data_IF_663078514328
#
_entry.id   IF_663078514328
#
_cell.length_a   1.000
_cell.length_b   1.000
_cell.length_c   1.000
_cell.angle_alpha   90.00
_cell.angle_beta   90.00
_cell.angle_gamma   90.00
#
_symmetry.space_group_name_H-M   'P 1'
#
loop_
_entity.id
_entity.type
_entity.pdbx_description
1 polymer ?
#
# COMPACT_ATOMS: atom_id res chain seq x y z
N UNK A 1 -15.29 -2.61 3.80
CA UNK A 1 -14.52 -3.15 2.74
C UNK A 1 -15.16 -4.60 2.24
N UNK A 2 -15.01 -4.44 0.43
CA UNK A 2 -15.15 -5.93 0.31
C UNK A 2 -13.93 -6.29 -0.66
N UNK A 3 -13.48 -7.74 0.00
CA UNK A 3 -12.33 -8.04 -0.01
C UNK A 3 -12.90 -8.93 -1.04
N UNK A 4 -12.26 -8.98 -2.75
CA UNK A 4 -12.45 -9.43 -3.78
C UNK A 4 -11.15 -9.88 -4.01
N UNK A 5 -10.98 -11.28 -4.56
CA UNK A 5 -9.79 -12.16 -4.92
C UNK A 5 -9.98 -12.60 -6.35
N UNK A 6 -9.77 -12.13 -7.49
CA UNK A 6 -10.09 -12.22 -8.68
C UNK A 6 -8.62 -12.30 -9.63
N UNK A 7 -8.20 -13.73 -9.95
CA UNK A 7 -7.38 -14.05 -10.92
C UNK A 7 -5.60 -13.77 -10.19
N UNK A 8 -5.47 -14.45 -8.86
CA UNK A 8 -4.45 -13.70 -8.24
C UNK A 8 -3.43 -12.00 -7.97
N UNK A 9 -4.53 -11.12 -8.48
CA UNK A 9 -4.51 -10.25 -8.04
C UNK A 9 -5.23 -9.27 -6.67
N UNK A 10 -4.67 -9.22 -5.77
CA UNK A 10 -4.95 -8.30 -4.70
C UNK A 10 -5.37 -7.68 -5.08
N UNK A 11 -6.38 -6.99 -4.17
CA UNK A 11 -7.10 -5.60 -4.64
C UNK A 11 -7.87 -4.63 -3.79
N UNK A 12 -7.14 -3.82 -3.10
CA UNK A 12 -7.97 -2.66 -2.29
C UNK A 12 -8.12 -1.25 -2.98
N UNK A 13 -9.94 -1.16 -2.63
CA UNK A 13 -10.44 -0.25 -3.47
C UNK A 13 -10.87 0.79 -1.57
N UNK A 14 -10.60 1.95 -2.60
CA UNK A 14 -10.85 3.49 -1.81
C UNK A 14 -11.93 4.19 -2.59
N UNK A 15 -12.79 4.46 -2.93
CA UNK A 15 -13.95 5.38 -2.90
C UNK A 15 -14.16 6.99 -2.48
N UNK A 16 -13.81 7.55 -3.29
CA UNK A 16 -14.50 8.99 -3.20
C UNK A 16 -15.14 9.70 -4.09
N UNK A 17 -15.83 10.24 -4.51
CA UNK A 17 -16.37 10.77 -5.76
C UNK A 17 -15.92 10.42 -7.15
N UNK A 18 -16.60 9.00 -7.68
CA UNK A 18 -16.62 8.20 -8.32
C UNK A 18 -15.13 7.98 -9.21
N UNK A 19 -14.16 8.69 -8.75
CA UNK A 19 -12.67 8.33 -8.92
C UNK A 19 -12.33 7.23 -7.81
N UNK A 20 -11.90 6.21 -8.53
CA UNK A 20 -11.52 5.32 -7.57
C UNK A 20 -10.18 4.75 -8.00
N UNK A 21 -9.17 4.59 -7.23
CA UNK A 21 -7.87 4.69 -7.43
C UNK A 21 -7.83 2.26 -6.84
N UNK A 22 -7.35 1.68 -7.89
CA UNK A 22 -7.55 0.49 -7.48
C UNK A 22 -5.80 -0.33 -7.81
N UNK A 23 -5.45 -0.34 -6.43
CA UNK A 23 -4.25 -0.83 -6.36
C UNK A 23 -4.51 -2.27 -6.66
N UNK A 24 -3.18 -3.20 -7.18
CA UNK A 24 -3.28 -4.20 -8.10
C UNK A 24 -1.81 -5.27 -7.88
N UNK A 25 -2.01 -6.00 -6.86
CA UNK A 25 -0.40 -6.51 -6.75
C UNK A 25 -0.66 -7.95 -6.61
N UNK A 26 0.02 -8.60 -8.23
CA UNK A 26 0.00 -9.91 -8.47
C UNK A 26 0.69 -10.51 -6.87
N UNK A 27 0.21 -11.92 -6.16
CA UNK A 27 0.65 -12.53 -5.19
C UNK A 27 2.25 -12.32 -4.91
N UNK A 28 2.46 -13.29 -6.93
CA UNK A 28 3.68 -13.57 -7.03
C UNK A 28 4.69 -12.15 -6.53
N UNK A 29 4.51 -11.22 -7.00
CA UNK A 29 5.02 -9.94 -6.85
C UNK A 29 4.92 -9.63 -5.28
N UNK A 30 4.13 -9.79 -4.67
CA UNK A 30 3.93 -9.72 -3.61
C UNK A 30 5.36 -10.50 -2.60
N UNK A 31 4.95 -11.91 -2.81
CA UNK A 31 6.06 -12.79 -2.44
C UNK A 31 7.69 -12.38 -2.63
N UNK A 32 7.87 -11.81 -3.42
CA UNK A 32 9.13 -11.33 -4.55
C UNK A 32 9.53 -10.23 -3.53
N UNK A 33 8.76 -9.32 -3.60
CA UNK A 33 9.00 -7.74 -2.32
C UNK A 33 9.09 -8.52 -0.86
N UNK A 34 8.83 -9.42 -0.26
CA UNK A 34 8.87 -10.01 1.04
C UNK A 34 10.59 -10.50 0.90
N UNK A 35 10.78 -11.27 -0.28
CA UNK A 35 12.07 -11.91 -0.49
C UNK A 35 13.43 -10.61 -0.65
N UNK A 36 13.22 -9.92 -1.20
CA UNK A 36 13.83 -8.94 -1.68
C UNK A 36 14.33 -7.66 -0.51
N UNK A 37 12.84 -7.75 0.56
CA UNK A 37 12.86 -6.64 1.16
C UNK A 37 14.32 -6.45 1.63
N UNK A 38 14.69 -5.53 2.19
CA UNK A 38 16.12 -5.25 2.62
C UNK A 38 16.39 -5.64 4.12
N UNK A 39 15.14 -5.63 5.25
CA UNK A 39 14.66 -6.26 6.26
C UNK A 39 14.90 -7.67 6.36
N UNK A 40 14.78 -8.62 5.19
CA UNK A 40 14.94 -10.18 5.16
C UNK A 40 16.10 -10.55 4.54
N UNK A 41 17.02 -10.08 5.49
CA UNK A 41 18.74 -10.66 5.73
C UNK A 41 19.19 -11.97 5.51
N UNK A 42 18.08 -12.77 6.34
CA UNK A 42 18.79 -13.92 6.50
C UNK A 42 17.68 -14.98 5.27
N UNK A 43 17.65 -14.11 4.45
CA UNK A 43 16.54 -14.94 3.19
C UNK A 43 15.23 -15.88 3.43
N UNK A 44 14.47 -15.35 4.77
CA UNK A 44 13.68 -16.15 4.93
C UNK A 44 12.50 -16.07 4.04
N UNK A 45 11.55 -17.01 3.73
CA UNK A 45 10.44 -17.65 2.92
C UNK A 45 9.45 -17.60 3.79
N UNK A 46 8.22 -17.37 2.61
CA UNK A 46 6.90 -18.06 3.21
C UNK A 46 6.75 -19.33 3.10
N UNK A 47 6.61 -20.14 4.12
CA UNK A 47 5.94 -21.34 4.35
C UNK A 47 5.17 -21.80 3.32
N UNK A 48 5.45 -22.89 2.73
CA UNK A 48 4.79 -23.74 1.62
C UNK A 48 3.04 -24.23 1.99
N UNK A 49 1.59 -23.99 1.47
CA UNK A 49 0.77 -23.86 1.68
C UNK A 49 0.38 -22.71 2.91
N UNK A 50 1.21 -21.09 3.53
CA UNK A 50 0.46 -20.24 4.03
C UNK A 50 0.55 -19.36 2.95
N UNK A 51 0.76 -19.24 1.45
CA UNK A 51 0.23 -17.85 1.24
C UNK A 51 -0.67 -17.12 1.63
N UNK A 52 -1.97 -18.13 1.43
CA UNK A 52 -3.09 -16.82 2.00
C UNK A 52 -3.04 -16.16 3.32
N UNK A 53 -2.21 -17.25 4.31
CA UNK A 53 -2.42 -16.30 5.75
C UNK A 53 -1.55 -15.47 5.52
N UNK A 54 -0.26 -15.53 4.53
CA UNK A 54 0.72 -14.11 4.35
C UNK A 54 -0.45 -12.62 3.48
N UNK A 55 -0.89 -12.98 2.80
CA UNK A 55 -1.61 -12.20 1.83
C UNK A 55 -2.92 -11.53 2.50
N UNK A 56 -3.47 -12.33 3.77
CA UNK A 56 -4.52 -11.94 4.97
C UNK A 56 -3.67 -10.84 5.88
N UNK A 57 -2.64 -11.29 6.65
CA UNK A 57 -1.85 -10.61 7.31
C UNK A 57 -1.49 -9.21 6.84
N UNK A 58 -0.88 -9.39 5.50
CA UNK A 58 -0.49 -7.84 4.74
C UNK A 58 -1.45 -7.13 4.66
N UNK A 59 -2.95 -7.35 3.99
CA UNK A 59 -4.15 -6.91 3.87
C UNK A 59 -4.86 -6.45 5.11
N UNK A 60 -4.85 -7.02 6.19
CA UNK A 60 -5.64 -6.48 7.51
C UNK A 60 -4.36 -5.06 8.14
N UNK A 61 -3.21 -5.26 8.06
CA UNK A 61 -1.95 -4.60 8.31
C UNK A 61 -2.28 -3.04 7.24
N UNK A 62 -2.44 -3.21 6.34
CA UNK A 62 -2.76 -2.09 5.27
C UNK A 62 -3.84 -1.28 5.59
N UNK A 63 -4.72 -1.92 6.28
CA UNK A 63 -5.88 -1.47 6.84
C UNK A 63 -5.75 -0.49 7.70
N UNK A 64 -5.34 -0.95 8.54
CA UNK A 64 -4.98 -0.81 10.12
C UNK A 64 -4.50 1.20 10.15
N UNK A 65 -4.81 1.70 10.94
CA UNK A 65 -4.43 2.93 11.37
C UNK A 65 -2.99 3.14 11.16
N UNK A 66 -2.75 4.75 10.91
CA UNK A 66 -1.63 4.92 10.20
C UNK A 66 -0.69 5.09 11.78
N UNK A 67 0.61 5.25 11.78
CA UNK A 67 0.98 5.39 13.16
C UNK A 67 1.54 7.06 13.20
N UNK A 68 1.33 7.52 11.68
CA UNK A 68 1.60 9.46 11.56
C UNK A 68 0.56 10.07 11.46
N UNK A 69 -0.86 9.80 11.18
CA UNK A 69 -2.48 10.11 11.18
C UNK A 69 -3.20 8.93 11.65
N UNK A 70 -3.69 9.03 13.06
CA UNK A 70 -4.48 8.24 13.45
C UNK A 70 -6.35 8.14 12.61
N UNK A 71 -6.29 9.06 11.83
CA UNK A 71 -7.33 9.36 10.72
C UNK A 71 -7.41 8.82 9.26
N UNK A 72 -6.01 8.10 8.59
CA UNK A 72 -5.50 7.83 7.87
C UNK A 72 -4.96 6.39 8.51
N UNK A 73 -4.96 5.51 7.27
CA UNK A 73 -4.87 4.29 7.12
C UNK A 73 -3.33 4.44 6.56
N UNK A 74 -2.07 2.59 6.83
CA UNK A 74 -0.92 2.43 6.61
C UNK A 74 -0.90 2.44 5.17
N UNK A 75 -1.43 2.62 3.96
CA UNK A 75 -1.39 2.49 2.45
C UNK A 75 -1.55 3.27 2.59
N UNK A 76 -1.58 4.21 2.98
CA UNK A 76 -1.79 5.64 2.54
C UNK A 76 -0.33 6.71 2.59
N UNK A 77 0.40 5.67 3.64
CA UNK A 77 2.08 6.41 3.76
C UNK A 77 2.04 6.57 2.77
N UNK A 78 2.66 5.76 1.52
CA UNK A 78 3.41 6.26 0.23
C UNK A 78 2.81 7.64 -0.30
N UNK A 79 1.84 8.13 -0.06
CA UNK A 79 1.40 9.19 -0.83
C UNK A 79 1.63 10.34 -0.44
N UNK A 80 1.51 10.24 0.91
CA UNK A 80 1.86 11.22 2.00
C UNK A 80 3.65 11.48 1.62
N UNK A 81 4.22 10.93 1.65
CA UNK A 81 5.92 10.72 1.01
C UNK A 81 5.48 12.01 -0.09
N UNK A 82 4.62 11.41 -1.08
CA UNK A 82 4.88 11.51 -2.79
C UNK A 82 4.39 13.31 -2.48
N UNK A 83 3.21 13.85 -1.54
CA UNK A 83 2.80 14.87 -1.37
C UNK A 83 3.62 15.75 -0.73
N UNK A 84 4.72 15.01 0.15
CA UNK A 84 5.53 15.95 0.72
C UNK A 84 6.73 16.57 -0.29
N UNK A 85 7.06 15.99 -1.28
CA UNK A 85 7.83 15.72 -2.27
C UNK A 85 6.99 17.08 -2.92
N UNK A 86 6.07 17.03 -3.25
CA UNK A 86 5.51 17.93 -4.19
C UNK A 86 5.41 18.97 -3.85
N UNK A 87 4.93 19.39 -2.24
CA UNK A 87 4.67 20.60 -1.68
C UNK A 87 6.06 21.06 -1.71
N UNK A 88 7.39 20.17 -0.88
CA UNK A 88 8.87 20.47 -0.68
C UNK A 88 8.99 21.30 -2.46
N UNK A 89 8.68 20.55 -3.14
CA UNK A 89 9.54 21.03 -5.00
C UNK A 89 8.91 21.92 -5.29
N UNK A 90 7.82 22.53 -4.93
CA UNK A 90 7.05 23.64 -5.57
C UNK A 90 6.10 23.43 -7.02
N UNK A 91 6.37 22.14 -7.20
CA UNK A 91 5.41 21.73 -8.49
C UNK A 91 4.26 22.50 -9.34
N UNK A 92 4.88 22.86 -10.61
CA UNK A 92 4.18 23.92 -11.50
C UNK A 92 2.16 23.64 -11.56
N UNK A 93 2.57 22.15 -10.99
CA UNK A 93 0.54 21.76 -11.24
C UNK A 93 -0.07 22.12 -9.97
N UNK A 94 0.38 22.77 -8.59
CA UNK A 94 0.19 22.81 -7.66
C UNK A 94 -0.04 24.42 -7.54
N UNK A 95 -1.27 24.88 -6.91
CA UNK A 95 -1.61 26.28 -6.46
C UNK A 95 -1.42 26.40 -5.03
N UNK A 96 -0.08 26.90 -4.66
CA UNK A 96 0.29 27.11 -3.40
C UNK A 96 -0.28 28.73 -2.65
N UNK A 97 -0.94 28.39 -1.85
CA UNK A 97 -1.21 29.99 -0.67
C UNK A 97 -0.14 30.54 -0.19
N UNK A 98 -0.17 31.59 -1.15
CA UNK A 98 0.49 32.74 -0.42
C UNK A 98 0.48 33.30 0.73
N UNK A 99 1.67 33.46 1.50
CA UNK A 99 1.64 33.78 3.00
C UNK A 99 1.36 35.66 2.82
#
# INVERSE_FOLDING_TARGET
>A
MKKKYDNGMLKTELSADGKIIHFSLKVTDLKKLFKCSPENYDGSNIKRGKEQDFVDYILNRLSEPSTSDENSVKWLIPFEELFLEILEGYEDFVTYKEN
#
